data_IF_150521255516
#
_entry.id   IF_150521255516
#
_cell.length_a   1.000
_cell.length_b   1.000
_cell.length_c   1.000
_cell.angle_alpha   90.00
_cell.angle_beta   90.00
_cell.angle_gamma   90.00
#
_symmetry.space_group_name_H-M   'P 1'
#
loop_
_entity.id
_entity.type
_entity.pdbx_description
1 polymer ?
#
# COMPACT_ATOMS: atom_id res chain seq x y z
N UNK A 1 -9.19 -7.05 -0.76
CA UNK A 1 -9.95 -7.54 -1.58
C UNK A 1 -11.01 -8.23 -0.43
N UNK A 2 -12.53 -8.09 -0.19
CA UNK A 2 -13.22 -8.40 0.75
C UNK A 2 -13.60 -9.61 0.78
N UNK A 3 -13.90 -10.80 1.65
CA UNK A 3 -14.44 -11.98 1.10
C UNK A 3 -15.44 -12.19 0.60
N UNK A 4 -15.74 -13.43 -0.63
CA UNK A 4 -16.84 -13.27 -1.26
C UNK A 4 -17.74 -13.57 -0.57
N UNK A 5 -17.51 -14.84 0.17
CA UNK A 5 -18.99 -14.86 1.13
C UNK A 5 -19.19 -14.26 2.03
N UNK A 6 -18.45 -13.36 2.96
CA UNK A 6 -19.29 -12.04 3.37
C UNK A 6 -19.82 -11.31 2.57
N UNK A 7 -19.21 -10.59 1.57
CA UNK A 7 -20.30 -10.09 0.59
C UNK A 7 -21.40 -10.69 0.06
N UNK A 8 -21.69 -11.40 -0.23
CA UNK A 8 -23.05 -12.44 -0.61
C UNK A 8 -23.79 -12.58 0.57
N UNK A 9 -23.46 -12.79 1.96
CA UNK A 9 -24.31 -12.52 3.06
C UNK A 9 -24.50 -11.62 3.61
N UNK A 10 -23.60 -10.69 3.40
CA UNK A 10 -24.33 -8.88 3.59
C UNK A 10 -23.88 -8.10 2.91
N UNK A 11 -24.99 -7.97 2.08
CA UNK A 11 -24.77 -7.35 0.60
C UNK A 11 -25.29 -5.73 1.00
N UNK A 12 -25.92 -5.50 1.77
CA UNK A 12 -26.42 -4.57 2.20
C UNK A 12 -25.94 -3.61 3.14
N UNK A 13 -24.92 -4.16 3.65
CA UNK A 13 -23.47 -4.37 4.56
C UNK A 13 -22.49 -3.22 3.76
N UNK A 14 -22.07 -3.73 2.87
CA UNK A 14 -21.42 -3.35 2.17
C UNK A 14 -21.88 -2.22 1.13
N UNK A 15 -22.95 -2.53 0.47
CA UNK A 15 -23.34 -1.57 0.07
C UNK A 15 -23.13 0.18 0.97
N UNK A 16 -23.77 0.18 1.82
CA UNK A 16 -23.61 1.10 2.79
C UNK A 16 -22.36 1.39 3.26
N UNK A 17 -21.56 0.28 3.32
CA UNK A 17 -19.97 0.81 3.59
C UNK A 17 -19.48 1.72 2.60
N UNK A 18 -19.88 1.66 1.18
CA UNK A 18 -19.27 2.11 -0.03
C UNK A 18 -20.09 3.62 0.00
N UNK A 19 -21.24 3.80 0.38
CA UNK A 19 -21.80 4.82 0.58
C UNK A 19 -21.75 5.88 1.50
N UNK A 20 -20.35 5.32 3.01
CA UNK A 20 -19.40 5.87 3.75
C UNK A 20 -18.22 6.26 3.22
N UNK A 21 -18.36 5.57 1.99
CA UNK A 21 -16.69 5.94 1.34
C UNK A 21 -17.32 7.27 0.53
N UNK A 22 -18.48 7.30 0.55
CA UNK A 22 -18.63 8.46 -1.16
C UNK A 22 -18.64 7.80 -2.35
N UNK A 23 -18.07 6.52 -2.28
CA UNK A 23 -18.65 5.84 -3.49
C UNK A 23 -19.77 5.07 -4.41
N UNK A 24 -20.90 5.66 -4.38
CA UNK A 24 -22.12 5.79 -5.14
C UNK A 24 -21.88 5.08 -6.19
N UNK A 25 -20.91 5.70 -7.04
CA UNK A 25 -20.43 5.12 -8.44
C UNK A 25 -20.51 3.83 -8.79
N UNK A 26 -19.57 2.91 -7.28
CA UNK A 26 -19.11 1.58 -7.52
C UNK A 26 -20.21 0.65 -6.70
N UNK A 27 -21.56 0.87 -6.18
CA UNK A 27 -22.58 -0.04 -5.51
C UNK A 27 -23.03 -0.90 -6.53
N UNK A 28 -23.22 -0.71 -7.63
CA UNK A 28 -23.63 -1.48 -8.62
C UNK A 28 -22.92 -2.98 -8.67
N UNK A 29 -21.78 -2.88 -8.20
CA UNK A 29 -20.37 -3.93 -8.30
C UNK A 29 -20.99 -4.77 -7.50
N UNK A 30 -21.42 -4.82 -6.08
CA UNK A 30 -22.17 -5.52 -4.98
C UNK A 30 -23.22 -6.61 -5.64
N UNK A 31 -24.05 -6.27 -6.78
CA UNK A 31 -25.02 -6.82 -7.08
C UNK A 31 -24.32 -7.58 -8.26
N UNK A 32 -23.72 -7.16 -9.20
CA UNK A 32 -22.70 -7.75 -10.01
C UNK A 32 -21.97 -9.03 -9.91
N UNK A 33 -21.41 -8.58 -8.32
CA UNK A 33 -20.88 -9.62 -7.78
C UNK A 33 -21.98 -10.95 -7.35
N UNK A 34 -22.75 -10.61 -6.84
CA UNK A 34 -23.75 -11.96 -6.30
C UNK A 34 -24.16 -12.29 -7.67
N UNK A 35 -24.77 -12.11 -8.50
CA UNK A 35 -25.49 -12.32 -9.77
C UNK A 35 -24.25 -13.27 -10.52
N UNK A 36 -23.25 -12.99 -10.57
CA UNK A 36 -22.34 -13.52 -11.34
C UNK A 36 -21.89 -14.90 -10.58
N UNK A 37 -21.50 -14.93 -9.32
CA UNK A 37 -21.62 -16.15 -8.50
C UNK A 37 -22.44 -16.66 -8.28
N UNK A 38 -23.28 -16.39 -8.44
CA UNK A 38 -24.81 -17.37 -9.03
C UNK A 38 -24.79 -17.84 -9.87
N UNK A 39 -24.57 -17.36 -10.99
CA UNK A 39 -24.35 -17.91 -12.26
C UNK A 39 -22.78 -18.65 -12.19
N UNK A 40 -21.70 -18.60 -11.87
CA UNK A 40 -20.81 -19.38 -11.60
C UNK A 40 -20.88 -20.96 -11.34
N UNK A 41 -21.17 -20.55 -9.90
CA UNK A 41 -22.00 -21.95 -9.29
C UNK A 41 -22.83 -23.02 -10.06
N UNK A 42 -24.21 -22.33 -10.50
CA UNK A 42 -24.41 -22.80 -11.10
C UNK A 42 -24.18 -24.16 -12.25
N UNK A 43 -23.24 -22.78 -13.47
CA UNK A 43 -22.05 -23.55 -14.72
C UNK A 43 -21.49 -25.04 -13.82
N UNK A 44 -20.21 -24.34 -12.40
CA UNK A 44 -20.02 -25.28 -11.70
C UNK A 44 -20.64 -26.58 -11.63
N UNK A 45 -21.96 -26.48 -11.09
CA UNK A 45 -22.82 -27.32 -10.78
C UNK A 45 -22.98 -28.27 -11.95
N UNK A 46 -23.64 -27.85 -13.15
CA UNK A 46 -23.98 -28.66 -14.53
C UNK A 46 -23.12 -29.10 -15.35
N UNK A 47 -21.55 -28.65 -14.85
CA UNK A 47 -20.41 -29.02 -15.65
C UNK A 47 -19.72 -30.25 -14.97
N UNK A 48 -20.36 -30.28 -13.52
CA UNK A 48 -19.88 -31.13 -12.94
C UNK A 48 -20.87 -32.89 -13.30
N UNK A 49 -22.07 -32.62 -13.01
CA UNK A 49 -23.17 -33.16 -13.48
C UNK A 49 -22.96 -33.78 -15.54
N UNK A 50 -22.48 -33.11 -16.37
CA UNK A 50 -22.05 -33.60 -17.15
C UNK A 50 -20.50 -34.47 -16.97
N UNK A 51 -20.05 -34.32 -16.54
CA UNK A 51 -18.59 -34.65 -16.24
C UNK A 51 -18.92 -36.20 -15.80
N UNK A 52 -20.45 -36.23 -14.65
CA UNK A 52 -20.63 -37.37 -13.94
C UNK A 52 -21.14 -38.33 -14.88
N UNK A 53 -22.08 -37.74 -15.83
CA UNK A 53 -22.79 -38.72 -16.77
C UNK A 53 -21.66 -38.98 -18.17
N UNK A 54 -20.74 -37.92 -18.48
CA UNK A 54 -19.37 -38.71 -19.06
C UNK A 54 -18.62 -40.01 -18.55
N UNK A 55 -18.59 -40.01 -17.10
CA UNK A 55 -17.91 -41.27 -16.83
C UNK A 55 -18.82 -42.52 -16.95
N UNK A 56 -19.85 -42.27 -16.41
CA UNK A 56 -20.86 -43.75 -16.78
C UNK A 56 -21.10 -43.99 -17.98
N UNK A 57 -20.80 -42.95 -18.93
CA UNK A 57 -21.28 -43.73 -20.20
C UNK A 57 -20.03 -44.34 -20.52
N UNK A 58 -18.77 -44.07 -20.46
CA UNK A 58 -17.63 -43.84 -20.99
C UNK A 58 -17.50 -45.44 -20.27
N UNK A 59 -17.95 -46.37 -18.75
CA UNK A 59 -17.79 -47.32 -18.15
C UNK A 59 -18.58 -48.25 -19.04
N UNK A 60 -19.69 -47.67 -19.86
CA UNK A 60 -20.96 -48.35 -20.69
C UNK A 60 -20.45 -48.91 -21.39
N UNK A 61 -19.24 -47.83 -22.15
CA UNK A 61 -18.85 -48.47 -23.52
C UNK A 61 -18.32 -49.40 -23.65
N UNK A 62 -17.35 -49.77 -22.58
CA UNK A 62 -16.31 -50.58 -21.99
C UNK A 62 -17.19 -51.55 -22.26
N UNK A 63 -18.16 -52.04 -21.37
CA UNK A 63 -19.33 -52.93 -21.17
C UNK A 63 -20.26 -53.57 -22.84
N UNK A 64 -20.09 -52.47 -23.48
CA UNK A 64 -21.01 -52.66 -24.89
C UNK A 64 -19.97 -53.61 -25.32
N UNK A 65 -18.50 -52.79 -25.34
CA UNK A 65 -17.49 -53.86 -26.02
C UNK A 65 -16.82 -54.91 -26.04
N UNK A 66 -17.06 -55.20 -24.71
CA UNK A 66 -17.22 -56.90 -23.88
C UNK A 66 -18.00 -57.26 -24.71
N UNK A 67 -19.69 -57.21 -24.93
CA UNK A 67 -20.32 -57.96 -25.49
C UNK A 67 -20.63 -58.19 -26.88
N UNK A 68 -19.95 -57.19 -27.59
CA UNK A 68 -19.80 -57.28 -29.08
C UNK A 68 -21.01 -56.38 -29.74
N UNK A 69 -21.59 -55.28 -29.02
CA UNK A 69 -22.58 -54.88 -29.60
C UNK A 69 -21.97 -53.56 -30.18
N UNK A 70 -21.41 -53.64 -31.17
CA UNK A 70 -20.51 -52.05 -32.13
C UNK A 70 -21.41 -51.07 -32.03
N UNK A 71 -22.36 -51.31 -32.46
CA UNK A 71 -23.28 -50.03 -32.77
C UNK A 71 -23.82 -49.21 -31.93
N UNK A 72 -24.38 -49.89 -30.59
CA UNK A 72 -24.61 -49.30 -29.18
C UNK A 72 -22.88 -48.75 -28.97
N UNK A 73 -21.90 -49.50 -28.87
CA UNK A 73 -20.85 -48.81 -28.46
C UNK A 73 -20.43 -47.41 -29.13
N UNK A 74 -20.60 -47.52 -30.30
CA UNK A 74 -20.46 -46.45 -31.11
C UNK A 74 -21.14 -44.75 -31.41
N UNK A 75 -22.57 -45.13 -30.95
CA UNK A 75 -23.43 -44.44 -30.49
C UNK A 75 -23.32 -43.91 -28.96
N UNK A 76 -22.62 -44.14 -27.97
CA UNK A 76 -22.36 -43.56 -26.88
C UNK A 76 -20.82 -43.25 -26.67
N UNK A 77 -20.09 -43.52 -27.78
CA UNK A 77 -18.77 -42.68 -28.00
C UNK A 77 -19.32 -41.36 -28.75
N UNK A 78 -19.90 -41.27 -29.47
CA UNK A 78 -20.59 -40.12 -30.19
C UNK A 78 -21.26 -39.32 -29.30
N UNK A 79 -21.97 -39.46 -27.74
CA UNK A 79 -22.26 -39.19 -26.90
C UNK A 79 -21.72 -39.14 -25.54
N UNK A 80 -20.51 -39.31 -25.66
CA UNK A 80 -19.43 -38.94 -24.95
C UNK A 80 -18.45 -38.13 -25.43
N UNK A 81 -18.31 -37.97 -26.81
CA UNK A 81 -17.63 -36.70 -27.46
C UNK A 81 -18.75 -35.36 -27.40
N UNK A 82 -19.64 -35.32 -27.56
CA UNK A 82 -21.26 -34.52 -27.20
C UNK A 82 -20.84 -33.68 -26.33
N UNK A 83 -20.79 -34.73 -24.94
CA UNK A 83 -21.09 -34.11 -23.82
C UNK A 83 -19.52 -33.53 -23.56
N UNK A 84 -18.52 -33.93 -24.10
CA UNK A 84 -17.02 -33.28 -23.75
C UNK A 84 -17.05 -31.93 -24.42
N UNK A 85 -17.92 -31.67 -25.80
CA UNK A 85 -17.57 -30.38 -26.02
C UNK A 85 -18.93 -29.16 -25.05
N UNK A 86 -19.96 -29.86 -24.63
CA UNK A 86 -20.45 -29.04 -23.75
C UNK A 86 -19.92 -29.18 -22.22
N UNK A 87 -19.14 -29.81 -21.89
CA UNK A 87 -18.28 -29.59 -20.69
C UNK A 87 -17.21 -28.45 -21.21
N UNK A 88 -16.37 -28.19 -22.17
CA UNK A 88 -15.65 -27.38 -22.58
C UNK A 88 -16.13 -26.06 -22.69
N UNK A 89 -17.35 -25.87 -23.38
CA UNK A 89 -17.89 -24.95 -23.75
C UNK A 89 -18.61 -24.06 -21.88
N UNK A 90 -19.08 -24.59 -21.19
CA UNK A 90 -19.27 -24.59 -19.95
C UNK A 90 -17.91 -24.05 -18.93
N UNK A 91 -16.42 -25.04 -19.18
CA UNK A 91 -15.07 -23.98 -18.88
C UNK A 91 -15.01 -22.69 -19.17
N UNK A 92 -15.17 -22.75 -20.06
CA UNK A 92 -15.13 -21.37 -20.54
C UNK A 92 -15.86 -19.95 -20.23
N UNK A 93 -17.18 -20.42 -20.32
CA UNK A 93 -17.87 -19.91 -19.39
C UNK A 93 -17.72 -19.57 -17.70
N UNK A 94 -17.51 -20.87 -17.31
CA UNK A 94 -16.90 -21.07 -15.73
C UNK A 94 -15.90 -19.40 -15.54
N UNK A 95 -14.65 -19.97 -16.38
CA UNK A 95 -13.75 -18.76 -16.42
C UNK A 95 -13.69 -17.50 -16.91
N UNK A 96 -14.82 -17.15 -17.66
CA UNK A 96 -15.40 -15.63 -17.89
C UNK A 96 -15.65 -15.14 -16.47
N UNK A 97 -16.61 -15.75 -16.03
CA UNK A 97 -17.76 -15.37 -14.63
C UNK A 97 -16.81 -15.46 -13.71
N UNK A 98 -15.91 -16.37 -13.20
CA UNK A 98 -14.49 -16.17 -12.63
C UNK A 98 -14.08 -14.77 -12.44
N UNK A 99 -13.74 -14.51 -13.91
CA UNK A 99 -12.67 -13.60 -14.35
C UNK A 99 -13.47 -12.31 -13.72
N UNK A 100 -14.98 -12.15 -14.04
CA UNK A 100 -15.95 -11.05 -13.94
C UNK A 100 -16.19 -10.63 -12.41
N UNK A 101 -16.30 -11.69 -11.85
CA UNK A 101 -16.38 -11.88 -9.91
C UNK A 101 -15.29 -11.24 -9.46
N UNK A 102 -14.06 -11.50 -9.90
CA UNK A 102 -12.82 -11.42 -9.58
C UNK A 102 -12.64 -9.95 -9.93
N UNK A 103 -12.87 -9.19 -10.87
CA UNK A 103 -12.86 -7.94 -11.54
C UNK A 103 -13.40 -6.87 -11.08
N UNK A 104 -15.08 -7.19 -9.96
CA UNK A 104 -15.58 -6.52 -9.53
C UNK A 104 -14.94 -6.77 -7.98
N UNK A 105 -14.89 -7.52 -7.46
CA UNK A 105 -14.48 -7.76 -6.31
C UNK A 105 -13.17 -7.15 -6.15
N UNK A 106 -12.42 -6.50 -6.75
CA UNK A 106 -10.95 -5.99 -6.34
C UNK A 106 -11.45 -4.64 -6.54
N UNK A 107 -12.32 -3.83 -7.27
CA UNK A 107 -13.05 -2.97 -7.15
C UNK A 107 -13.81 -2.42 -5.94
N UNK A 108 -14.48 -3.24 -5.29
CA UNK A 108 -15.09 -2.96 -3.80
C UNK A 108 -13.66 -2.56 -2.90
N UNK A 109 -14.39 -1.56 -2.08
CA UNK A 109 -13.50 -1.08 -1.27
C UNK A 109 -13.09 -2.11 0.27
N UNK A 110 -12.72 -2.16 1.19
CA UNK A 110 -12.18 -2.92 2.24
C UNK A 110 -13.10 -1.96 2.76
N UNK A 111 -13.70 -2.83 4.03
CA UNK A 111 -14.43 -2.25 5.36
C UNK A 111 -14.25 -1.59 6.15
N UNK A 112 -14.44 -0.22 6.36
CA UNK A 112 -14.06 0.50 7.29
C UNK A 112 -14.13 0.67 8.66
N UNK A 113 -13.18 0.87 9.61
CA UNK A 113 -13.37 0.18 11.15
C UNK A 113 -14.75 1.33 11.62
N UNK A 114 -15.24 1.07 12.66
CA UNK A 114 -16.73 1.62 13.17
C UNK A 114 -16.09 3.17 13.76
N UNK A 115 -14.85 2.80 14.31
CA UNK A 115 -14.32 4.21 14.71
C UNK A 115 -13.82 4.93 13.96
N UNK A 116 -14.10 5.19 12.27
CA UNK A 116 -13.33 5.55 11.28
C UNK A 116 -14.57 7.15 11.27
N UNK A 117 -14.26 8.53 11.42
CA UNK A 117 -15.18 9.18 11.07
C UNK A 117 -15.07 9.39 9.79
N UNK A 118 -17.03 9.75 9.73
CA UNK A 118 -17.68 9.79 8.26
C UNK A 118 -17.28 11.80 7.81
N UNK A 119 -16.56 11.16 6.46
CA UNK A 119 -16.26 12.49 5.94
C UNK A 119 -16.14 12.08 4.45
N UNK A 120 -16.32 13.37 3.45
CA UNK A 120 -16.21 13.86 2.81
C UNK A 120 -14.44 13.80 1.34
N UNK A 121 -13.69 14.34 2.14
CA UNK A 121 -12.30 14.36 2.02
C UNK A 121 -11.38 14.32 2.80
N UNK A 122 -10.07 15.24 2.91
CA UNK A 122 -9.29 15.10 3.56
C UNK A 122 -9.31 16.50 4.65
N UNK A 123 -10.14 16.98 4.04
CA UNK A 123 -10.19 18.63 5.11
C UNK A 123 -11.57 18.31 6.25
N UNK A 124 -11.67 17.02 6.24
CA UNK A 124 -12.72 16.61 7.58
C UNK A 124 -12.25 15.14 8.11
N UNK A 125 -10.73 15.25 8.20
CA UNK A 125 -9.96 14.43 8.87
C UNK A 125 -9.33 15.21 10.35
N UNK A 126 -9.87 14.37 11.18
CA UNK A 126 -10.16 14.47 13.03
C UNK A 126 -8.53 14.21 13.42
N UNK A 127 -8.24 15.67 14.12
CA UNK A 127 -7.08 15.72 14.96
C UNK A 127 -6.89 14.90 16.16
N UNK A 128 -6.16 13.93 16.41
CA UNK A 128 -6.37 13.10 17.56
C UNK A 128 -5.80 13.64 18.44
N UNK A 129 -4.06 14.45 18.36
CA UNK A 129 -3.24 14.69 19.46
C UNK A 129 -1.92 15.44 18.65
N UNK A 130 -1.33 16.06 19.53
CA UNK A 130 0.06 17.13 19.42
C UNK A 130 0.94 16.66 19.84
N UNK A 131 1.86 16.33 19.49
CA UNK A 131 3.35 16.61 20.64
C UNK A 131 4.56 17.21 19.98
N UNK A 132 5.18 17.84 21.21
CA UNK A 132 5.34 19.33 21.02
C UNK A 132 5.15 20.70 20.86
N UNK A 133 5.42 21.75 21.49
CA UNK A 133 4.63 22.91 21.22
C UNK A 133 5.02 23.38 19.52
N UNK A 134 4.25 23.65 19.18
CA UNK A 134 4.38 24.29 17.83
C UNK A 134 5.23 25.86 18.08
N UNK A 135 6.05 26.09 17.22
CA UNK A 135 7.25 27.80 17.55
C UNK A 135 7.08 28.29 16.10
N UNK A 136 6.87 29.65 16.75
CA UNK A 136 7.09 30.42 14.86
C UNK A 136 7.99 31.39 15.71
N UNK A 137 9.38 31.19 14.75
CA UNK A 137 10.18 32.54 15.53
C UNK A 137 10.28 33.91 14.71
N UNK A 138 11.06 34.92 15.82
CA UNK A 138 10.47 36.11 15.69
C UNK A 138 11.19 36.62 14.18
N UNK A 139 11.73 35.87 13.20
CA UNK A 139 12.90 36.16 12.21
C UNK A 139 11.67 35.43 10.81
N UNK A 140 12.32 36.01 9.87
CA UNK A 140 11.01 35.16 8.53
C UNK A 140 12.25 33.85 8.14
N UNK A 141 11.36 32.92 7.66
CA UNK A 141 12.10 31.49 7.45
C UNK A 141 11.92 31.22 6.03
N UNK A 142 12.44 31.89 4.63
CA UNK A 142 12.98 31.44 3.50
C UNK A 142 11.89 30.03 3.19
N UNK A 143 11.96 29.78 1.83
CA UNK A 143 11.20 28.73 1.44
C UNK A 143 12.26 27.85 1.14
N UNK A 144 11.77 26.60 1.55
CA UNK A 144 12.79 25.65 2.43
C UNK A 144 13.87 24.92 0.75
N UNK A 145 13.49 25.54 -0.69
CA UNK A 145 14.84 25.38 -1.47
C UNK A 145 15.45 26.88 -1.36
N UNK A 146 15.16 27.58 -0.91
CA UNK A 146 16.61 28.96 -1.19
C UNK A 146 17.02 28.60 0.50
N UNK A 147 16.12 28.16 1.59
CA UNK A 147 17.29 27.62 2.65
C UNK A 147 18.52 26.83 2.01
N UNK A 148 18.54 25.68 0.93
CA UNK A 148 19.18 24.57 0.39
C UNK A 148 19.73 25.31 -0.15
N UNK A 149 19.78 26.13 -0.88
CA UNK A 149 20.75 26.59 -1.97
C UNK A 149 21.28 27.59 -1.23
N UNK A 150 21.49 27.84 -0.07
CA UNK A 150 22.16 28.90 0.51
C UNK A 150 23.10 27.96 1.20
N UNK A 151 23.51 26.86 0.98
CA UNK A 151 24.05 25.65 1.10
C UNK A 151 24.96 25.22 -0.01
N UNK A 152 24.49 25.53 -0.80
CA UNK A 152 24.86 24.95 -2.38
C UNK A 152 24.09 23.53 -2.26
N UNK A 153 23.03 23.40 -1.62
CA UNK A 153 22.92 21.38 -1.33
C UNK A 153 22.00 21.37 -2.28
N UNK A 154 20.96 22.18 -3.50
CA UNK A 154 20.21 21.58 -4.17
C UNK A 154 20.37 22.24 -5.67
N UNK A 155 20.12 21.53 -6.95
CA UNK A 155 20.55 22.38 -7.90
C UNK A 155 19.29 21.52 -8.67
N UNK A 156 17.42 22.39 -8.69
CA UNK A 156 16.77 21.83 -9.92
C UNK A 156 17.08 22.28 -11.03
N UNK A 157 17.72 23.43 -11.42
CA UNK A 157 17.94 23.49 -13.30
C UNK A 157 18.15 22.47 -13.50
N UNK A 158 19.65 21.81 -12.89
CA UNK A 158 20.09 20.43 -13.67
C UNK A 158 19.10 19.45 -13.65
N UNK A 159 18.58 19.33 -12.67
CA UNK A 159 17.43 18.11 -12.33
C UNK A 159 16.69 18.31 -13.63
N UNK A 160 16.37 19.62 -14.08
CA UNK A 160 15.45 19.72 -15.19
C UNK A 160 16.09 19.32 -16.94
N UNK A 161 17.19 19.57 -16.55
CA UNK A 161 18.46 19.39 -17.80
C UNK A 161 18.25 17.81 -18.02
N UNK A 162 18.12 16.94 -17.02
CA UNK A 162 18.28 15.55 -16.95
C UNK A 162 17.18 14.65 -16.95
N UNK A 163 15.80 14.86 -16.34
CA UNK A 163 15.79 14.06 -15.90
C UNK A 163 13.70 14.61 -16.07
N UNK A 164 13.94 15.93 -16.24
CA UNK A 164 12.47 17.07 -16.11
C UNK A 164 11.96 17.68 -14.83
N UNK A 165 10.61 18.05 -14.41
CA UNK A 165 10.52 18.39 -13.44
C UNK A 165 10.69 17.61 -12.30
N UNK A 166 10.17 17.91 -11.21
CA UNK A 166 9.80 16.68 -9.90
C UNK A 166 11.18 15.68 -9.95
N UNK A 167 12.48 16.45 -10.18
CA UNK A 167 13.50 15.75 -9.28
C UNK A 167 14.67 16.54 -8.97
N UNK A 168 15.78 15.97 -8.46
CA UNK A 168 16.24 17.07 -8.02
C UNK A 168 17.91 16.58 -8.00
N UNK A 169 18.70 17.19 -7.24
CA UNK A 169 20.03 16.86 -6.78
C UNK A 169 20.36 17.60 -5.60
N UNK A 170 20.80 16.69 -4.75
CA UNK A 170 21.38 17.39 -3.34
C UNK A 170 22.61 17.20 -3.42
N UNK A 171 23.44 18.26 -2.83
CA UNK A 171 24.57 18.33 -2.86
C UNK A 171 25.34 18.70 -1.07
N UNK A 172 26.58 18.52 -1.27
CA UNK A 172 27.25 18.87 0.19
C UNK A 172 26.64 18.28 1.40
N UNK A 173 26.33 19.15 2.41
CA UNK A 173 25.76 19.05 3.80
C UNK A 173 24.54 18.65 3.64
N UNK A 174 23.79 19.52 2.39
CA UNK A 174 21.98 18.76 2.50
C UNK A 174 21.88 17.42 2.00
N UNK A 175 23.08 17.11 1.18
CA UNK A 175 23.10 15.76 0.94
C UNK A 175 23.31 14.60 1.82
N UNK A 176 24.64 15.27 2.79
CA UNK A 176 24.66 14.08 3.87
C UNK A 176 23.66 14.44 4.72
N UNK A 177 22.95 15.70 5.06
CA UNK A 177 21.89 15.29 5.98
C UNK A 177 20.65 14.77 5.50
N UNK A 178 20.21 14.68 4.52
CA UNK A 178 19.90 13.47 3.40
C UNK A 178 19.41 11.86 4.10
N UNK A 179 20.89 11.53 3.52
CA UNK A 179 21.87 10.25 4.51
C UNK A 179 21.15 10.10 5.74
N UNK A 180 21.98 10.98 6.78
CA UNK A 180 21.63 11.17 7.52
C UNK A 180 20.65 11.02 8.57
N UNK A 181 19.23 11.41 7.58
CA UNK A 181 18.21 10.88 8.78
C UNK A 181 18.02 9.50 8.09
N UNK A 182 17.99 8.99 7.29
CA UNK A 182 17.83 7.54 6.68
C UNK A 182 18.30 6.85 7.64
N UNK A 183 19.58 6.99 8.12
CA UNK A 183 20.88 5.85 8.61
C UNK A 183 19.98 5.96 9.78
N UNK A 184 19.76 6.92 10.14
CA UNK A 184 19.32 7.54 11.53
C UNK A 184 17.61 6.33 12.00
N UNK A 185 16.76 7.07 10.74
CA UNK A 185 16.16 6.10 10.74
C UNK A 185 16.18 4.34 10.59
N UNK A 186 17.13 4.12 10.09
CA UNK A 186 17.23 2.52 10.14
C UNK A 186 17.50 1.98 11.54
N UNK A 187 18.48 2.81 11.99
CA UNK A 187 19.13 2.19 13.51
C UNK A 187 18.04 2.18 14.39
N UNK A 188 17.09 3.59 14.32
CA UNK A 188 16.11 3.74 15.32
C UNK A 188 14.90 2.71 15.44
N UNK A 189 14.58 2.34 14.41
CA UNK A 189 13.68 1.18 13.68
C UNK A 189 14.30 -0.20 14.17
N UNK A 190 15.87 -0.30 14.06
CA UNK A 190 16.15 -1.63 14.47
C UNK A 190 16.09 -2.01 15.94
N UNK A 191 16.30 -0.67 16.36
CA UNK A 191 16.32 -0.68 18.26
C UNK A 191 14.67 -0.91 18.46
N UNK A 192 13.99 -0.45 17.69
CA UNK A 192 12.58 -0.84 18.46
C UNK A 192 11.84 -2.85 17.63
N UNK A 193 13.20 -2.90 17.49
CA UNK A 193 12.77 -4.48 17.23
C UNK A 193 12.38 -5.02 16.02
N UNK A 194 12.46 -4.02 14.75
CA UNK A 194 11.94 -4.11 13.32
C UNK A 194 13.54 -4.89 13.23
N UNK A 195 13.17 -5.65 12.00
CA UNK A 195 14.09 -6.44 11.05
C UNK A 195 14.24 -5.95 10.10
N UNK A 196 15.43 -5.36 9.81
CA UNK A 196 15.91 -4.10 8.39
C UNK A 196 16.13 -5.65 7.19
N UNK A 197 15.57 -5.47 6.38
CA UNK A 197 15.24 -5.73 4.78
C UNK A 197 15.51 -5.12 3.59
N UNK A 198 16.43 -5.42 2.73
CA UNK A 198 16.91 -4.11 1.20
C UNK A 198 15.98 -5.47 0.74
N UNK A 199 14.67 -5.09 -0.21
CA UNK A 199 13.68 -5.67 -1.00
C UNK A 199 14.14 -5.62 -2.34
N UNK A 200 13.22 -6.09 -3.15
CA UNK A 200 13.72 -5.81 -5.11
C UNK A 200 12.97 -4.12 -4.94
N UNK A 201 13.53 -3.01 -6.10
CA UNK A 201 12.76 -2.10 -6.61
C UNK A 201 12.01 -2.11 -7.57
N UNK A 202 11.49 -3.53 -8.09
CA UNK A 202 10.81 -4.01 -9.52
C UNK A 202 10.13 -4.97 -9.15
N UNK A 203 8.70 -4.88 -9.78
CA UNK A 203 7.95 -6.17 -8.74
C UNK A 203 6.99 -5.97 -9.91
N UNK A 204 6.23 -7.44 -9.82
CA UNK A 204 5.56 -7.82 -11.21
C UNK A 204 4.16 -8.03 -10.73
N UNK A 205 3.52 -7.95 -11.79
CA UNK A 205 1.72 -7.12 -11.91
C UNK A 205 1.11 -7.72 -10.80
N UNK A 206 1.31 -9.24 -10.86
CA UNK A 206 0.31 -9.96 -9.62
C UNK A 206 0.70 -9.58 -8.20
N UNK A 207 2.02 -9.02 -8.06
CA UNK A 207 2.20 -7.96 -6.53
C UNK A 207 1.37 -7.03 -6.75
N UNK A 208 1.73 -5.70 -7.42
CA UNK A 208 0.85 -4.78 -7.75
C UNK A 208 -0.63 -4.48 -7.65
N UNK A 209 -1.13 -5.87 -8.02
CA UNK A 209 -2.64 -6.09 -8.21
C UNK A 209 -2.90 -6.60 -6.88
N UNK A 210 -2.06 -7.03 -5.97
CA UNK A 210 -2.56 -7.50 -4.60
C UNK A 210 -1.94 -6.64 -3.31
N UNK A 211 -1.01 -5.17 -3.67
CA UNK A 211 -1.00 -4.06 -2.86
C UNK A 211 -1.64 -3.08 -2.92
N UNK A 212 -2.46 -2.83 -3.79
CA UNK A 212 -2.60 -1.25 -4.31
C UNK A 212 -4.10 -1.73 -5.00
N UNK A 213 -4.89 -0.50 -5.59
CA UNK A 213 -6.00 -0.67 -6.25
C UNK A 213 -5.64 -0.33 -7.38
N UNK A 214 -6.60 -0.80 -8.58
CA UNK A 214 -6.51 -0.52 -10.09
C UNK A 214 -6.42 1.24 -10.21
N UNK A 215 -7.24 2.15 -9.14
CA UNK A 215 -6.77 3.58 -9.50
C UNK A 215 -5.92 4.08 -9.16
N UNK A 216 -5.10 3.49 -8.38
CA UNK A 216 -3.67 4.19 -7.50
C UNK A 216 -2.89 3.60 -8.45
N UNK A 217 -2.81 2.70 -9.13
CA UNK A 217 -1.69 1.94 -10.33
C UNK A 217 -1.52 2.80 -11.25
N UNK A 218 -2.61 3.04 -12.24
CA UNK A 218 -2.22 4.08 -13.24
C UNK A 218 -1.99 5.73 -12.95
N UNK A 219 -2.32 6.25 -11.79
CA UNK A 219 -1.18 7.42 -11.09
C UNK A 219 -0.34 7.37 -10.67
N UNK A 220 0.24 6.37 -10.32
CA UNK A 220 1.45 6.46 -9.32
C UNK A 220 2.76 5.63 -10.12
N UNK A 221 2.36 4.20 -10.51
CA UNK A 221 3.61 3.28 -11.05
C UNK A 221 3.81 3.55 -12.10
N UNK A 222 5.39 3.39 -12.20
CA UNK A 222 5.90 3.21 -13.66
C UNK A 222 6.14 1.94 -14.03
N UNK A 223 5.82 1.58 -15.09
CA UNK A 223 6.02 0.37 -15.72
C UNK A 223 7.43 0.00 -16.89
N UNK A 224 7.75 -1.25 -16.78
CA UNK A 224 8.94 -1.21 -17.30
C UNK A 224 8.46 -1.65 -18.64
N UNK A 225 8.75 -1.07 -20.16
CA UNK A 225 8.62 -1.48 -21.63
C UNK A 225 9.11 -2.50 -21.87
N UNK A 226 8.02 -3.76 -22.65
CA UNK A 226 8.63 -5.05 -22.90
C UNK A 226 8.65 -5.88 -21.72
N UNK A 227 8.43 -5.25 -20.18
CA UNK A 227 8.63 -6.45 -19.44
C UNK A 227 7.18 -6.42 -18.59
N UNK A 228 7.08 -7.59 -17.95
CA UNK A 228 6.47 -7.41 -16.41
C UNK A 228 6.62 -6.88 -15.13
N UNK A 229 7.60 -5.71 -15.23
CA UNK A 229 7.85 -5.11 -13.79
C UNK A 229 7.70 -3.57 -13.84
N UNK A 230 6.96 -3.75 -12.67
CA UNK A 230 7.01 -1.86 -12.51
C UNK A 230 8.11 -1.93 -11.47
N UNK A 231 8.48 -0.23 -11.53
CA UNK A 231 9.19 0.62 -9.79
C UNK A 231 8.13 0.78 -9.06
N UNK A 232 8.87 0.32 -7.74
CA UNK A 232 7.50 0.61 -6.91
C UNK A 232 8.21 1.88 -6.11
N UNK A 233 6.76 2.42 -6.31
CA UNK A 233 6.19 3.49 -4.85
C UNK A 233 6.22 3.51 -3.74
N UNK A 234 6.87 2.66 -3.17
CA UNK A 234 6.77 2.50 -2.06
C UNK A 234 7.85 1.27 -1.38
N UNK A 235 8.30 0.79 -0.27
CA UNK A 235 9.01 -0.44 -0.36
C UNK A 235 8.02 -1.89 0.10
N UNK A 236 6.71 -0.84 0.83
CA UNK A 236 5.38 -1.89 0.98
C UNK A 236 5.02 -2.42 0.27
N UNK A 237 4.95 -2.26 -1.27
CA UNK A 237 4.85 -3.24 -2.20
C UNK A 237 5.74 -4.37 -2.18
N UNK A 238 7.18 -4.39 -2.05
CA UNK A 238 7.84 -5.96 -2.43
C UNK A 238 7.74 -6.29 -1.06
N UNK A 239 7.76 -5.51 0.04
CA UNK A 239 8.01 -5.98 1.53
C UNK A 239 6.61 -7.20 1.70
N UNK A 240 5.41 -6.56 1.21
CA UNK A 240 4.32 -7.73 1.44
C UNK A 240 4.41 -8.55 0.38
N UNK A 241 4.59 -8.04 -0.88
CA UNK A 241 5.13 -9.14 -1.68
C UNK A 241 5.67 -10.53 -1.56
N UNK A 242 6.60 -10.19 -0.62
CA UNK A 242 7.67 -11.25 -0.33
C UNK A 242 6.48 -12.42 0.13
N UNK A 243 5.22 -12.13 0.53
CA UNK A 243 4.66 -13.39 1.72
C UNK A 243 3.86 -13.87 0.43
N UNK A 244 3.29 -13.53 -0.92
CA UNK A 244 2.60 -13.88 -2.02
C UNK A 244 2.34 -15.16 -2.25
N UNK A 245 1.27 -16.15 -2.22
CA UNK A 245 1.20 -17.55 -2.37
C UNK A 245 1.53 -18.52 -0.94
N UNK A 246 2.13 -17.13 0.38
CA UNK A 246 2.85 -18.17 1.18
C UNK A 246 1.55 -18.93 2.40
N UNK A 247 2.44 -19.54 3.03
CA UNK A 247 1.20 -20.28 4.56
C UNK A 247 2.59 -20.13 5.49
N UNK A 248 2.35 -18.85 6.14
CA UNK A 248 2.87 -18.63 7.43
C UNK A 248 2.51 -19.45 8.60
N UNK A 249 3.49 -19.87 9.52
CA UNK A 249 3.30 -20.34 10.68
C UNK A 249 2.81 -19.68 11.34
N UNK A 250 1.63 -19.92 12.14
CA UNK A 250 1.55 -18.90 13.39
C UNK A 250 2.78 -18.53 14.54
N UNK A 251 3.09 -19.55 14.49
CA UNK A 251 4.21 -19.11 15.83
C UNK A 251 5.61 -18.20 15.16
N UNK A 252 5.41 -17.63 14.24
CA UNK A 252 6.36 -16.90 13.36
C UNK A 252 5.74 -15.72 13.32
N UNK A 253 4.25 -15.37 13.44
CA UNK A 253 3.81 -13.92 13.90
C UNK A 253 4.49 -13.17 15.43
N UNK A 254 4.35 -11.84 14.79
CA UNK A 254 4.37 -10.93 14.07
C UNK A 254 5.28 -10.71 13.44
N UNK A 255 5.56 -10.78 12.22
CA UNK A 255 6.72 -10.39 11.02
C UNK A 255 6.98 -8.49 11.34
N UNK A 256 7.93 -8.12 11.91
CA UNK A 256 7.86 -6.72 11.75
C UNK A 256 9.23 -6.27 11.02
N UNK A 257 8.98 -5.83 10.04
CA UNK A 257 10.25 -5.45 8.87
C UNK A 257 10.01 -3.95 8.79
N UNK A 258 11.65 -3.52 8.38
CA UNK A 258 11.77 -1.79 8.08
C UNK A 258 12.48 -2.30 7.36
N UNK A 259 12.49 -1.48 6.47
CA UNK A 259 12.93 -0.76 5.21
C UNK A 259 13.41 0.31 3.94
N UNK A 260 14.53 0.47 3.80
CA UNK A 260 15.06 1.56 3.03
C UNK A 260 14.67 1.01 1.39
N UNK A 261 14.12 2.47 1.08
CA UNK A 261 14.03 1.80 -0.69
C UNK A 261 13.87 3.66 -1.46
N UNK A 262 14.45 3.01 -2.43
CA UNK A 262 13.90 4.29 -3.43
C UNK A 262 12.79 4.21 -3.75
N UNK A 263 11.99 5.52 -3.77
CA UNK A 263 10.35 5.33 -4.59
C UNK A 263 10.18 5.90 -5.39
N UNK A 264 9.10 5.62 -6.59
CA UNK A 264 9.36 6.00 -7.93
C UNK A 264 7.59 6.38 -8.05
N UNK A 265 7.09 7.50 -8.05
CA UNK A 265 5.85 7.91 -8.44
C UNK A 265 5.61 8.82 -9.68
N UNK A 266 4.29 8.84 -10.74
CA UNK A 266 4.43 9.43 -11.87
C UNK A 266 3.53 10.79 -11.21
N UNK A 267 3.14 10.86 -9.58
CA UNK A 267 2.32 11.94 -9.29
C UNK A 267 0.99 12.30 -10.28
N UNK A 268 0.55 11.71 -10.87
CA UNK A 268 -0.58 11.81 -12.09
C UNK A 268 -1.92 12.93 -11.19
N UNK A 269 -2.17 14.32 -11.71
CA UNK A 269 -3.15 14.39 -11.54
C UNK A 269 -2.97 15.67 -9.65
N UNK A 270 -1.97 15.72 -9.75
CA UNK A 270 -1.35 16.53 -8.25
C UNK A 270 -1.25 17.95 -8.98
N UNK A 271 -1.75 18.93 -8.24
CA UNK A 271 -2.12 20.21 -8.96
C UNK A 271 -2.50 20.84 -7.62
N UNK A 272 -1.15 21.97 -7.75
CA UNK A 272 -1.05 23.08 -6.44
C UNK A 272 -0.05 24.18 -6.36
N UNK A 273 0.21 24.91 -5.46
CA UNK A 273 1.10 25.48 -4.95
C UNK A 273 2.84 25.00 -4.58
N UNK A 274 2.34 23.72 -3.51
CA UNK A 274 2.74 23.05 -3.32
C UNK A 274 4.32 22.07 -4.33
N UNK A 275 3.75 22.20 -5.41
CA UNK A 275 4.30 21.51 -6.79
C UNK A 275 5.93 21.92 -6.50
N UNK A 276 6.35 23.22 -6.11
CA UNK A 276 7.45 23.75 -6.33
C UNK A 276 8.36 23.40 -5.30
N UNK A 277 9.87 22.72 -5.32
CA UNK A 277 10.90 22.33 -4.57
C UNK A 277 10.64 20.74 -4.29
N UNK A 278 11.01 20.19 -3.26
CA UNK A 278 10.78 19.03 -3.06
C UNK A 278 9.88 18.18 -2.64
N UNK A 279 8.88 18.60 -2.47
CA UNK A 279 7.52 18.45 -1.43
C UNK A 279 6.55 17.24 -2.18
N UNK A 280 6.83 17.43 -3.68
CA UNK A 280 6.03 16.60 -4.47
C UNK A 280 7.07 16.44 -5.36
N UNK A 281 7.46 15.19 -5.97
CA UNK A 281 8.35 14.70 -6.81
C UNK A 281 8.29 13.26 -6.90
N UNK A 282 9.10 12.83 -8.44
CA UNK A 282 8.58 11.77 -9.27
C UNK A 282 9.81 10.50 -8.44
N UNK A 283 10.65 11.43 -7.89
CA UNK A 283 11.68 9.93 -7.51
C UNK A 283 11.96 10.59 -5.35
N UNK A 284 11.74 9.68 -4.74
CA UNK A 284 12.54 9.95 -3.41
C UNK A 284 12.74 8.56 -2.65
N UNK A 285 13.52 9.00 -1.66
CA UNK A 285 13.41 7.28 -1.20
C UNK A 285 12.57 7.39 0.57
N UNK A 286 12.93 6.50 1.75
CA UNK A 286 11.85 6.44 2.28
C UNK A 286 12.19 4.94 3.26
N UNK A 287 12.23 5.42 4.56
CA UNK A 287 12.53 4.10 5.52
C UNK A 287 10.66 4.04 5.83
N UNK A 288 10.55 2.84 5.55
CA UNK A 288 9.37 2.26 5.99
C UNK A 288 8.72 0.94 6.54
N UNK A 289 7.87 0.98 7.65
CA UNK A 289 7.31 -0.41 8.14
C UNK A 289 6.29 -1.04 8.05
N UNK A 290 6.53 -2.33 8.05
CA UNK A 290 5.94 -3.19 7.57
C UNK A 290 5.48 -4.03 8.69
N UNK A 291 4.22 -4.64 9.02
CA UNK A 291 3.87 -5.60 9.64
C UNK A 291 2.69 -6.83 9.09
N UNK A 292 3.24 -7.59 9.44
CA UNK A 292 2.34 -9.02 9.42
C UNK A 292 1.88 -9.77 10.26
N UNK A 293 0.52 -9.39 11.15
CA UNK A 293 0.08 -9.91 12.18
C UNK A 293 -1.33 -10.48 12.48
N UNK A 294 -1.23 -11.17 13.60
CA UNK A 294 -2.79 -11.94 13.26
C UNK A 294 -3.73 -10.67 13.54
N UNK A 295 -5.01 -11.23 13.49
CA UNK A 295 -6.14 -10.33 13.02
C UNK A 295 -6.37 -9.82 14.48
N UNK A 296 -6.43 -10.44 15.33
CA UNK A 296 -6.99 -9.84 16.71
C UNK A 296 -5.51 -8.12 17.10
N UNK A 297 -4.46 -8.62 17.08
CA UNK A 297 -3.12 -7.35 16.62
C UNK A 297 -3.21 -6.62 16.36
N UNK A 298 -3.54 -6.78 15.18
CA UNK A 298 -3.54 -5.43 14.44
C UNK A 298 -4.29 -4.17 14.84
N UNK A 299 -5.01 -3.57 16.08
CA UNK A 299 -5.34 -2.18 16.49
C UNK A 299 -3.89 -1.73 17.27
N UNK A 300 -3.14 -3.09 18.16
CA UNK A 300 -2.20 -2.06 19.00
C UNK A 300 -1.07 -2.23 18.05
N UNK A 301 -0.83 -2.98 16.55
CA UNK A 301 -0.04 -2.73 15.98
C UNK A 301 -0.22 -1.33 14.96
N UNK A 302 -1.00 -0.96 14.64
CA UNK A 302 -1.68 0.33 14.07
C UNK A 302 -1.29 1.53 15.10
N UNK A 303 -1.56 1.40 16.18
CA UNK A 303 -1.51 2.47 17.43
C UNK A 303 0.20 2.32 17.56
N UNK A 304 1.12 1.46 17.53
CA UNK A 304 2.51 1.30 17.89
C UNK A 304 2.88 1.61 16.64
N UNK A 305 2.44 1.41 15.45
CA UNK A 305 3.28 1.91 14.40
C UNK A 305 3.61 3.57 13.81
N UNK A 306 2.13 4.37 14.07
CA UNK A 306 1.56 5.75 13.77
C UNK A 306 2.74 6.54 14.89
N UNK A 307 2.58 6.09 16.36
CA UNK A 307 3.97 6.48 17.01
C UNK A 307 5.03 6.31 17.29
N UNK A 308 5.39 5.49 16.40
CA UNK A 308 6.81 5.27 15.80
C UNK A 308 7.69 6.63 15.43
N UNK A 309 6.15 6.55 14.34
CA UNK A 309 6.51 7.84 13.35
C UNK A 309 6.91 9.25 14.01
N UNK A 310 5.85 9.46 15.21
CA UNK A 310 5.59 10.43 16.37
C UNK A 310 6.94 10.60 16.78
N UNK A 311 7.27 9.50 17.34
CA UNK A 311 8.51 9.18 18.25
C UNK A 311 10.10 9.96 17.25
N UNK A 312 10.05 9.46 16.35
CA UNK A 312 11.13 9.61 15.33
C UNK A 312 11.29 10.98 15.19
N UNK A 313 10.27 11.80 14.70
CA UNK A 313 10.07 13.20 14.86
C UNK A 313 10.42 14.42 15.68
N UNK A 314 9.76 13.40 16.80
CA UNK A 314 10.96 14.28 18.16
C UNK A 314 11.59 14.06 19.05
N UNK A 315 12.74 13.14 18.34
CA UNK A 315 13.53 12.69 18.30
C UNK A 315 14.75 14.36 17.49
N UNK A 316 14.07 14.67 16.59
CA UNK A 316 14.88 15.45 15.83
C UNK A 316 14.04 17.13 16.11
N UNK A 317 13.61 17.21 17.02
CA UNK A 317 12.89 18.31 17.49
C UNK A 317 11.81 19.28 17.06
N UNK A 318 11.41 18.18 15.83
CA UNK A 318 10.15 18.65 15.23
C UNK A 318 8.51 18.34 15.92
N UNK A 319 7.81 19.27 15.99
CA UNK A 319 6.29 18.91 16.52
C UNK A 319 5.24 18.50 15.36
N UNK A 320 4.99 17.45 16.02
CA UNK A 320 3.93 16.81 15.29
C UNK A 320 2.22 16.44 15.47
N UNK A 321 1.63 15.88 14.71
CA UNK A 321 -0.16 16.04 15.18
C UNK A 321 -0.64 14.85 14.26
N UNK A 322 -0.78 13.70 14.63
CA UNK A 322 -1.69 12.55 14.33
C UNK A 322 -3.36 13.22 13.99
N UNK A 323 -3.23 12.79 12.90
CA UNK A 323 -4.68 12.88 11.97
C UNK A 323 -5.64 11.95 11.34
N UNK A 324 -6.78 11.40 12.06
CA UNK A 324 -7.09 10.04 11.43
C UNK A 324 -8.05 10.54 10.33
N UNK A 325 -7.91 9.95 9.45
CA UNK A 325 -8.19 10.14 7.82
C UNK A 325 -9.65 9.73 8.10
N UNK A 326 -10.75 10.55 7.66
CA UNK A 326 -12.33 10.18 7.33
C UNK A 326 -12.35 8.86 6.27
N UNK A 327 -13.92 8.46 6.44
CA UNK A 327 -14.15 7.62 5.68
C UNK A 327 -14.21 7.79 3.90
N UNK A 328 -13.93 8.92 3.19
CA UNK A 328 -14.12 9.54 1.95
C UNK A 328 -12.29 9.59 1.73
N UNK A 329 -11.90 9.96 2.51
CA UNK A 329 -10.19 10.19 2.29
C UNK A 329 -9.37 8.90 2.27
N UNK A 330 -10.26 7.56 2.71
CA UNK A 330 -9.10 6.23 2.88
C UNK A 330 -9.41 5.54 1.67
N UNK A 331 -8.31 5.30 0.80
CA UNK A 331 -8.21 4.45 -0.23
C UNK A 331 -8.84 3.00 -0.04
N UNK A 332 -8.82 2.85 -1.36
CA UNK A 332 -9.56 0.90 -1.31
C UNK A 332 -9.27 0.11 -0.14
N UNK A 333 -8.11 0.08 -0.38
CA UNK A 333 -7.50 -1.21 0.34
C UNK A 333 -7.70 -0.95 2.01
N UNK A 334 -7.76 0.04 2.55
CA UNK A 334 -7.54 0.49 3.50
C UNK A 334 -8.79 0.90 5.04
N UNK A 335 -8.34 -0.17 5.95
CA UNK A 335 -9.69 -0.29 6.99
C UNK A 335 -9.88 0.88 7.34
N UNK A 336 -8.62 1.74 7.97
CA UNK A 336 -8.59 2.40 9.02
C UNK A 336 -6.84 3.84 8.67
N UNK A 337 -7.02 5.04 8.73
CA UNK A 337 -5.83 5.87 8.25
C UNK A 337 -5.57 6.48 9.67
N UNK A 338 -4.28 6.98 9.60
CA UNK A 338 -3.59 8.02 10.48
C UNK A 338 -2.33 8.46 10.27
N UNK A 339 -2.91 9.79 9.59
CA UNK A 339 -1.61 10.58 9.37
C UNK A 339 -0.31 11.26 10.18
N UNK A 340 0.57 11.20 9.87
CA UNK A 340 1.17 12.20 10.54
C UNK A 340 1.74 13.65 10.29
N UNK A 341 1.63 14.91 11.00
CA UNK A 341 2.08 15.85 10.28
C UNK A 341 3.07 16.65 10.84
N UNK A 342 4.09 16.85 10.11
CA UNK A 342 4.99 17.83 10.94
C UNK A 342 4.51 19.43 10.52
N UNK A 343 5.14 20.27 11.82
CA UNK A 343 4.68 21.55 12.06
C UNK A 343 5.55 22.51 11.16
N UNK A 344 5.25 23.15 10.20
CA UNK A 344 6.00 24.28 9.29
C UNK A 344 6.03 25.72 10.33
N UNK A 345 6.60 26.19 10.69
CA UNK A 345 6.42 27.22 11.29
C UNK A 345 6.65 28.61 10.17
N UNK A 346 7.32 28.48 8.58
CA UNK A 346 7.24 29.11 7.61
C UNK A 346 5.76 29.23 7.48
N UNK A 347 4.88 28.16 7.32
CA UNK A 347 3.20 28.30 6.71
C UNK A 347 2.18 28.27 7.73
N UNK A 348 2.95 28.49 9.30
CA UNK A 348 2.15 28.44 10.10
C UNK A 348 0.78 27.31 10.14
N UNK A 349 1.33 26.05 9.78
CA UNK A 349 0.31 24.91 9.36
C UNK A 349 1.17 23.70 9.49
N UNK A 350 0.08 22.55 9.86
CA UNK A 350 0.84 21.23 10.03
C UNK A 350 0.34 20.80 8.28
N UNK A 351 1.59 19.75 7.90
CA UNK A 351 1.51 18.85 6.76
C UNK A 351 2.05 17.53 6.64
N UNK A 352 1.25 16.74 6.19
CA UNK A 352 2.21 15.50 6.19
C UNK A 352 3.07 14.94 6.14
N UNK A 353 3.53 14.26 6.76
CA UNK A 353 5.10 13.59 6.31
C UNK A 353 4.95 11.81 6.52
N UNK A 354 3.78 11.82 7.34
CA UNK A 354 3.64 10.10 6.81
C UNK A 354 1.97 9.46 7.02
N UNK A 355 2.34 8.54 6.88
CA UNK A 355 0.47 7.88 6.79
C UNK A 355 0.40 6.27 7.21
N UNK A 356 0.36 6.08 8.37
CA UNK A 356 0.47 4.72 8.98
C UNK A 356 -1.19 4.13 8.15
N UNK A 357 -1.39 2.84 8.01
CA UNK A 357 -2.47 2.14 7.51
C UNK A 357 -2.77 1.01 7.99
N UNK A 358 -3.87 0.61 8.34
CA UNK A 358 -4.57 -0.91 8.49
C UNK A 358 -5.02 -1.40 7.72
N UNK A 359 -4.53 -2.07 6.63
CA UNK A 359 -5.75 -2.91 5.84
C UNK A 359 -5.94 -4.23 5.95
N UNK A 360 -5.75 -4.61 6.93
CA UNK A 360 -6.76 -5.62 7.93
C UNK A 360 -6.55 -6.79 7.03
N UNK A 361 -7.05 -8.12 5.96
CA UNK A 361 -6.67 -9.08 5.28
C UNK A 361 -6.85 -8.41 4.17
N UNK A 362 -7.08 -7.43 3.49
CA UNK A 362 -7.65 -6.94 2.33
C UNK A 362 -6.20 -7.56 1.40
N UNK A 363 -5.08 -7.15 1.52
CA UNK A 363 -3.89 -7.79 0.43
C UNK A 363 -3.61 -9.18 0.61
N UNK A 364 -3.78 -9.35 1.87
CA UNK A 364 -3.26 -11.22 2.01
C UNK A 364 -4.60 -11.44 1.34
N UNK A 365 -5.57 -11.33 1.30
CA UNK A 365 -6.49 -12.17 0.57
C UNK A 365 -6.24 -12.24 -1.27
N UNK A 366 -5.94 -10.74 -1.53
CA UNK A 366 -5.32 -10.68 -3.16
C UNK A 366 -4.00 -11.78 -3.31
N UNK A 367 -2.72 -11.45 -2.22
CA UNK A 367 -1.51 -12.63 -2.48
C UNK A 367 -2.09 -13.32 -1.59
N UNK A 368 -2.67 -14.42 -1.56
CA UNK A 368 -2.73 -15.28 -0.73
C UNK A 368 -2.24 -15.34 0.32
N UNK A 369 -2.00 -14.42 1.12
CA UNK A 369 -1.25 -14.73 2.19
C UNK A 369 -1.70 -15.23 3.45
N UNK A 370 -1.51 -16.37 3.65
CA UNK A 370 -2.56 -17.69 5.03
C UNK A 370 -1.62 -17.70 6.35
N UNK A 371 -2.09 -17.89 7.25
CA UNK A 371 -1.54 -18.05 8.35
C UNK A 371 -2.07 -19.29 8.63
N UNK A 372 -0.95 -20.69 9.43
CA UNK A 372 -1.55 -22.04 9.42
C UNK A 372 -1.49 -21.88 11.44
N UNK A 373 -2.67 -22.21 11.93
CA UNK A 373 -2.63 -21.88 13.90
C UNK A 373 -1.82 -23.78 14.15
N UNK A 374 -1.77 -23.59 15.11
CA UNK A 374 -1.57 -25.23 15.50
C UNK A 374 -2.46 -25.97 15.54
N UNK A 375 -3.99 -25.70 15.76
CA UNK A 375 -4.72 -27.01 15.29
C UNK A 375 -5.30 -27.19 13.69
N UNK A 376 -3.58 -26.51 12.94
CA UNK A 376 -4.12 -26.70 10.97
C UNK A 376 -4.82 -25.93 10.42
N UNK A 377 -5.61 -24.84 10.87
CA UNK A 377 -6.73 -24.69 10.86
C UNK A 377 -6.16 -23.03 9.73
N UNK A 378 -6.36 -22.67 8.84
CA UNK A 378 -6.08 -21.51 8.08
C UNK A 378 -6.92 -20.37 7.73
N UNK A 379 -6.50 -19.48 8.29
CA UNK A 379 -6.98 -17.75 8.03
C UNK A 379 -6.14 -16.83 6.99
N UNK A 380 -6.35 -15.62 7.22
CA UNK A 380 -6.05 -14.60 6.49
C UNK A 380 -5.07 -13.78 7.30
N UNK A 381 -3.58 -13.56 7.32
CA UNK A 381 -3.19 -12.38 7.98
C UNK A 381 -3.56 -11.08 7.65
N UNK A 382 -3.37 -10.23 8.39
CA UNK A 382 -3.42 -8.53 8.75
C UNK A 382 -2.22 -7.99 8.15
N UNK A 383 -2.05 -7.09 7.05
CA UNK A 383 -0.99 -6.25 6.74
C UNK A 383 -1.42 -4.77 7.43
N UNK A 384 0.02 -4.43 7.84
CA UNK A 384 -0.09 -2.74 8.28
C UNK A 384 1.32 -2.52 7.50
N UNK A 385 1.57 -0.86 7.45
CA UNK A 385 2.22 -0.22 7.40
C UNK A 385 2.55 1.54 7.59
N UNK A 386 3.39 1.79 7.79
CA UNK A 386 3.63 2.88 7.83
C UNK A 386 4.66 3.68 7.65
N UNK A 387 4.33 4.93 7.17
CA UNK A 387 6.17 5.77 6.84
C UNK A 387 6.99 5.88 7.84
N UNK A 388 8.17 5.17 8.49
CA UNK A 388 9.28 5.62 9.78
C UNK A 388 9.51 7.48 8.89
N UNK A 389 10.44 7.77 7.85
CA UNK A 389 10.53 8.93 7.22
C UNK A 389 10.84 8.66 5.72
N UNK A 390 10.30 10.44 5.11
CA UNK A 390 10.35 10.32 3.29
C UNK A 390 11.40 11.41 3.77
N UNK A 391 12.69 11.75 3.60
CA UNK A 391 13.47 12.78 3.79
C UNK A 391 13.17 13.78 3.16
N UNK A 392 12.58 13.95 2.06
CA UNK A 392 11.89 15.31 1.17
C UNK A 392 10.92 15.95 2.00
N UNK A 393 10.21 15.70 2.46
CA UNK A 393 9.20 16.30 3.19
C UNK A 393 10.25 16.38 4.76
N UNK A 394 10.99 15.41 4.89
CA UNK A 394 10.98 15.48 6.22
C UNK A 394 12.49 16.87 6.23
N UNK A 395 13.47 16.94 4.65
CA UNK A 395 13.93 17.94 5.16
C UNK A 395 13.55 19.32 5.30
N UNK A 396 12.08 19.38 4.80
CA UNK A 396 11.28 20.89 4.72
C UNK A 396 10.88 20.98 6.28
N UNK A 397 10.56 19.99 6.86
CA UNK A 397 10.03 20.08 8.45
C UNK A 397 11.24 20.38 9.42
N UNK A 398 12.65 19.63 8.77
CA UNK A 398 13.69 19.86 9.71
C UNK A 398 14.22 21.35 9.46
N UNK A 399 14.35 21.72 8.42
CA UNK A 399 15.20 22.71 7.99
C UNK A 399 14.28 24.06 8.49
N UNK A 400 13.13 24.03 8.15
CA UNK A 400 12.34 25.21 9.04
C UNK A 400 12.09 25.34 10.10
N UNK A 401 11.76 23.94 11.15
CA UNK A 401 11.93 24.22 13.15
C UNK A 401 13.41 24.09 13.15
N UNK A 402 14.80 23.85 12.55
CA UNK A 402 16.48 24.07 13.27
C UNK A 402 16.91 25.46 12.12
N UNK A 403 16.44 26.00 11.75
CA UNK A 403 16.81 27.13 10.97
C UNK A 403 16.78 28.47 11.69
N UNK A 404 18.40 28.85 12.10
CA UNK A 404 18.34 29.74 13.48
C UNK A 404 18.63 31.61 12.74
N UNK A 405 18.48 32.41 13.48
CA UNK A 405 18.52 33.76 12.89
C UNK A 405 19.38 34.66 12.08
N UNK A 406 20.86 33.91 12.30
CA UNK A 406 22.05 33.85 11.55
C UNK A 406 22.02 32.79 9.93
N UNK A 407 21.21 32.45 9.68
CA UNK A 407 20.92 31.28 8.65
C UNK A 407 21.68 29.77 8.97
N UNK A 408 22.42 29.91 10.12
CA UNK A 408 22.67 28.37 10.35
C UNK A 408 21.34 27.30 10.45
N UNK A 409 21.84 25.94 10.37
CA UNK A 409 20.56 24.71 10.85
C UNK A 409 21.57 24.46 12.22
N UNK A 410 20.69 24.43 13.12
CA UNK A 410 20.53 22.96 14.63
C UNK A 410 20.92 21.72 13.92
N UNK A 411 21.52 20.70 14.61
CA UNK A 411 21.77 19.55 13.97
C UNK A 411 21.21 18.61 15.69
N UNK A 412 19.60 18.49 15.33
CA UNK A 412 19.39 17.35 17.15
C UNK A 412 20.65 16.55 17.26
N UNK A 413 20.69 16.23 18.94
CA UNK A 413 21.67 15.70 19.17
C UNK A 413 21.51 13.93 18.84
N UNK A 414 20.68 13.56 18.30
CA UNK A 414 20.18 12.16 17.61
C UNK A 414 21.20 12.31 16.59
N UNK A 415 20.92 13.05 15.52
CA UNK A 415 21.51 13.17 14.45
C UNK A 415 22.93 13.34 14.32
N UNK A 416 23.67 13.99 15.18
CA UNK A 416 24.81 14.55 15.59
C UNK A 416 26.17 13.16 15.08
N UNK A 417 25.99 12.14 15.68
CA UNK A 417 26.72 11.14 15.08
C UNK A 417 26.99 10.67 13.58
N UNK A 418 25.90 10.84 12.93
CA UNK A 418 25.48 10.41 11.47
C UNK A 418 26.03 11.70 10.67
N UNK A 419 26.05 12.68 11.20
CA UNK A 419 26.53 14.26 11.00
C UNK A 419 28.24 14.02 10.89
N UNK A 420 28.22 13.61 11.79
CA UNK A 420 29.96 13.34 11.39
C UNK A 420 30.42 14.30 12.95
N UNK A 421 30.14 14.36 13.91
CA UNK A 421 29.60 15.35 14.98
C UNK A 421 29.98 16.44 14.54
N UNK A 422 29.04 17.40 13.67
CA UNK A 422 28.69 18.55 13.42
C UNK A 422 27.41 18.61 14.45
N UNK A 423 27.52 19.52 14.66
CA UNK A 423 26.08 20.22 15.83
C UNK A 423 25.53 21.41 14.97
N UNK A 424 26.10 21.90 14.23
CA UNK A 424 25.87 23.20 13.25
C UNK A 424 26.35 22.97 12.04
N UNK A 425 25.32 23.18 10.85
CA UNK A 425 25.27 23.61 9.33
C UNK A 425 25.59 24.90 9.52
N UNK A 426 26.39 25.62 8.65
CA UNK A 426 27.00 27.00 8.08
C UNK A 426 26.53 26.90 6.77
N UNK A 427 25.76 28.05 6.60
CA UNK A 427 25.41 28.62 5.17
C UNK A 427 26.90 28.82 4.00
N UNK A 428 26.84 28.78 3.09
CA UNK A 428 27.93 29.41 2.01
C UNK A 428 28.02 31.02 2.25
N UNK A 429 29.19 31.38 2.66
CA UNK A 429 29.56 32.87 2.31
C UNK A 429 29.26 33.22 0.92
N UNK A 430 28.25 33.74 0.42
CA UNK A 430 28.35 34.27 -0.77
C UNK A 430 29.55 35.28 -1.14
#
# INVERSE_FOLDING_TARGET
>A
MLDLKFVRENPDLVKENMEKKFQHHKIHLVDEVITNDAALRRTQQEADELRSQRKNISKKIGMLMGKGLKEEAEAAKKETADLGDQIAALAEKENALRESVTQAMMQIPNMIDPTVPIGKDDSENVELERFGEPVVPDFEIPYHTEIMESFDGIDLDAARRVAGNGFYYLSGDIARLHSAILSYARDFMIDRGFTYVIPPYMIRSNVVNGVMSFAEMDGMMYKIEGEDLYLIGTSEHSMIGRFIDQIIDEKELPYTLTSYSPCFRKEKGAHGIEERGVYRIHQFEKQEMIVVCKPEESKDWFTKLYMNTVDFFRTLDVPVRTLECCSGDLADLKCKSVDVEAWSPRQKKYFEVGSCSNLTDAQARRLKIRVKDEKGKKYFAHTLNNTCVAPPRMLIAFLENNLQADGTVRIPEALVPYMGGKTVLTPKQK
#
